data_IF_173468410668
#
_entry.id   IF_173468410668
#
_cell.length_a   1.000
_cell.length_b   1.000
_cell.length_c   1.000
_cell.angle_alpha   90.00
_cell.angle_beta   90.00
_cell.angle_gamma   90.00
#
_symmetry.space_group_name_H-M   'P 1'
#
loop_
_entity.id
_entity.type
_entity.pdbx_description
1 polymer ?
#
# COMPACT_ATOMS: atom_id res chain seq x y z
N UNK A 1 32.29 -13.09 -1.86
CA UNK A 1 32.30 -11.68 -2.73
C UNK A 1 31.44 -10.74 -2.20
N UNK A 2 32.14 -9.80 -1.56
CA UNK A 2 32.19 -8.35 -1.24
C UNK A 2 31.13 -7.90 -2.02
N UNK A 3 29.49 -7.55 -1.65
CA UNK A 3 28.39 -6.85 -2.24
C UNK A 3 29.05 -5.10 -2.03
N UNK A 4 30.26 -4.84 -2.11
CA UNK A 4 30.62 -3.34 -1.55
C UNK A 4 30.64 -2.46 -2.80
N UNK A 5 30.42 -2.49 -3.78
CA UNK A 5 30.58 -1.77 -4.67
C UNK A 5 29.20 -1.82 -6.09
N UNK A 6 28.44 -2.02 -6.08
CA UNK A 6 27.73 -1.73 -7.07
C UNK A 6 26.11 -0.98 -6.83
N UNK A 7 25.76 -0.22 -7.48
CA UNK A 7 24.85 0.63 -7.13
C UNK A 7 23.96 -0.45 -8.16
N UNK A 8 23.29 -1.33 -7.40
CA UNK A 8 22.56 -2.08 -8.19
C UNK A 8 21.22 -1.52 -8.52
N UNK A 9 21.11 -0.81 -9.91
CA UNK A 9 19.74 -0.39 -10.16
C UNK A 9 19.03 -1.32 -10.39
N UNK A 10 17.56 -1.36 -9.81
CA UNK A 10 16.98 -2.73 -10.61
C UNK A 10 14.57 -2.24 -11.28
N UNK A 11 14.91 -2.39 -12.22
CA UNK A 11 13.44 -2.12 -12.57
C UNK A 11 12.64 -2.58 -11.99
N UNK A 12 11.52 -1.49 -10.82
CA UNK A 12 10.27 -1.99 -10.59
C UNK A 12 9.18 -0.65 -10.98
N UNK A 13 8.07 -1.55 -11.85
CA UNK A 13 6.82 -1.29 -11.76
C UNK A 13 7.09 0.32 -13.02
N UNK A 14 8.41 0.12 -13.48
CA UNK A 14 8.81 0.85 -14.99
C UNK A 14 9.86 1.96 -14.08
N UNK A 15 10.35 2.10 -13.04
CA UNK A 15 11.44 3.23 -12.58
C UNK A 15 12.73 2.46 -11.94
N UNK A 16 13.70 2.75 -11.79
CA UNK A 16 14.98 2.48 -11.00
C UNK A 16 14.69 2.37 -10.04
N UNK A 17 15.22 1.47 -9.32
CA UNK A 17 15.35 1.51 -7.42
C UNK A 17 16.39 1.01 -7.02
N UNK A 18 17.08 1.80 -6.12
CA UNK A 18 18.37 1.86 -5.71
C UNK A 18 18.66 1.14 -4.04
N UNK A 19 19.02 0.09 -3.88
CA UNK A 19 18.95 -0.08 -2.20
C UNK A 19 20.39 0.67 -1.25
N UNK A 20 19.36 1.52 -0.40
CA UNK A 20 20.34 2.08 0.73
C UNK A 20 21.51 1.21 0.93
N UNK A 21 22.73 1.91 1.24
CA UNK A 21 24.29 0.92 1.56
C UNK A 21 23.84 0.75 2.93
N UNK A 22 22.56 1.35 4.02
CA UNK A 22 23.09 0.64 5.20
C UNK A 22 22.54 -0.83 5.12
N UNK A 23 21.43 -1.33 4.23
CA UNK A 23 21.04 -2.48 4.00
C UNK A 23 22.47 -3.70 3.53
N UNK A 24 22.93 -3.16 2.23
CA UNK A 24 24.07 -3.69 2.06
C UNK A 24 25.48 -3.99 2.90
N UNK A 25 24.90 -3.48 3.86
CA UNK A 25 26.52 -3.41 5.42
C UNK A 25 26.16 -4.68 6.11
N UNK A 26 24.80 -4.36 6.56
CA UNK A 26 24.30 -5.47 7.41
C UNK A 26 24.55 -7.43 7.00
N UNK A 27 24.55 -7.83 8.24
CA UNK A 27 25.06 -9.39 8.12
C UNK A 27 23.46 -9.92 8.02
N UNK A 28 23.00 -10.79 6.89
CA UNK A 28 21.81 -11.38 7.69
C UNK A 28 22.45 -12.85 8.40
N UNK A 29 21.13 -12.44 9.38
CA UNK A 29 21.29 -13.30 10.84
C UNK A 29 19.98 -14.22 11.37
N UNK A 30 20.09 -15.42 11.65
CA UNK A 30 18.42 -15.70 12.15
C UNK A 30 17.42 -15.12 12.69
N UNK A 31 18.28 -14.25 13.38
CA UNK A 31 17.56 -12.80 14.26
C UNK A 31 17.27 -11.66 13.04
N UNK A 32 17.45 -11.57 11.66
CA UNK A 32 16.72 -11.06 11.15
C UNK A 32 15.39 -10.53 10.85
N UNK A 33 14.80 -9.46 10.97
CA UNK A 33 13.40 -9.37 10.30
C UNK A 33 12.88 -10.41 9.76
N UNK A 34 11.68 -11.16 9.15
CA UNK A 34 11.13 -12.01 7.95
C UNK A 34 11.03 -10.58 6.51
N UNK A 35 11.01 -9.59 7.07
CA UNK A 35 10.47 -8.17 5.93
C UNK A 35 11.16 -8.40 5.13
N UNK A 36 12.83 -8.85 5.26
CA UNK A 36 13.62 -8.81 4.39
C UNK A 36 13.72 -9.65 3.42
N UNK A 37 12.89 -10.64 3.88
CA UNK A 37 12.37 -12.18 2.58
C UNK A 37 12.04 -12.10 2.17
N UNK A 38 10.21 -11.08 2.55
CA UNK A 38 9.09 -10.80 1.93
C UNK A 38 9.50 -9.80 0.18
N UNK A 39 9.44 -10.27 -1.23
CA UNK A 39 9.62 -9.34 -2.00
C UNK A 39 8.93 -8.15 -2.10
N UNK A 40 9.11 -6.69 -1.76
CA UNK A 40 8.48 -5.48 -2.03
C UNK A 40 9.45 -4.51 -2.54
N UNK A 41 8.79 -3.80 -3.13
CA UNK A 41 9.33 -2.64 -4.17
C UNK A 41 9.97 -1.07 -3.17
N UNK A 42 9.64 -1.29 -1.74
CA UNK A 42 10.33 -0.71 -1.04
C UNK A 42 10.81 -1.29 0.36
N UNK A 43 11.40 -0.86 1.18
CA UNK A 43 11.65 -1.01 2.62
C UNK A 43 12.47 -2.16 2.69
N UNK A 44 12.80 -3.03 3.56
CA UNK A 44 13.65 -3.92 4.26
C UNK A 44 13.48 -5.17 2.58
N UNK A 45 12.63 -5.27 2.08
CA UNK A 45 11.86 -6.03 0.90
C UNK A 45 12.62 -5.99 -0.23
N UNK A 46 13.28 -4.85 -0.55
CA UNK A 46 13.95 -4.42 -1.47
C UNK A 46 15.04 -5.64 -1.29
N UNK A 47 15.70 -5.82 -0.49
CA UNK A 47 17.02 -6.86 -0.59
C UNK A 47 16.68 -7.92 -1.60
N UNK A 48 15.68 -8.45 -0.73
CA UNK A 48 15.52 -9.98 -1.68
C UNK A 48 15.25 -9.92 -2.98
N UNK A 49 13.79 -8.69 -3.58
CA UNK A 49 13.69 -8.33 -4.52
C UNK A 49 15.04 -8.12 -5.55
N UNK A 50 15.85 -7.48 -5.36
CA UNK A 50 17.23 -7.14 -6.16
C UNK A 50 18.17 -8.09 -6.27
N UNK A 51 18.06 -9.19 -4.70
CA UNK A 51 19.14 -10.24 -5.17
C UNK A 51 18.32 -11.54 -5.99
N UNK A 52 17.16 -10.99 -6.18
CA UNK A 52 16.51 -12.23 -7.07
C UNK A 52 16.62 -11.39 -8.81
N UNK A 53 16.19 -10.47 -8.57
CA UNK A 53 16.91 -9.70 -9.67
C UNK A 53 18.21 -9.83 -10.70
N UNK A 54 19.54 -9.40 -9.49
CA UNK A 54 20.78 -9.71 -10.10
C UNK A 54 20.91 -11.22 -10.24
N UNK A 55 20.39 -12.08 -9.52
CA UNK A 55 20.95 -13.55 -9.95
C UNK A 55 20.14 -14.20 -11.35
N UNK A 56 19.00 -13.60 -11.52
CA UNK A 56 18.55 -13.61 -12.86
C UNK A 56 19.43 -12.96 -13.98
N UNK A 57 19.62 -11.66 -13.42
CA UNK A 57 20.67 -10.65 -14.77
C UNK A 57 21.87 -11.52 -15.09
N UNK A 58 22.61 -12.24 -13.75
CA UNK A 58 23.96 -12.31 -14.09
C UNK A 58 23.38 -13.85 -14.68
N UNK A 59 22.75 -14.91 -14.29
CA UNK A 59 22.48 -16.04 -15.77
C UNK A 59 22.21 -15.52 -16.81
N UNK A 60 21.65 -14.50 -17.41
CA UNK A 60 21.20 -13.64 -18.59
C UNK A 60 22.95 -13.43 -19.72
N UNK A 61 23.11 -12.89 -18.58
CA UNK A 61 24.68 -12.05 -18.85
C UNK A 61 25.56 -13.30 -18.87
N UNK A 62 25.48 -14.20 -18.82
CA UNK A 62 26.40 -15.41 -18.70
C UNK A 62 26.30 -16.12 -19.85
N UNK A 63 25.22 -16.67 -20.19
CA UNK A 63 24.31 -17.12 -21.28
C UNK A 63 24.84 -16.20 -22.68
N UNK A 64 24.38 -14.75 -22.24
CA UNK A 64 24.83 -13.96 -23.26
C UNK A 64 26.14 -14.12 -24.40
N UNK A 65 27.26 -14.26 -23.01
CA UNK A 65 28.33 -14.03 -23.35
C UNK A 65 28.76 -15.27 -23.70
N UNK A 66 27.86 -16.73 -23.20
CA UNK A 66 28.26 -17.95 -23.96
C UNK A 66 27.90 -17.96 -25.42
N UNK A 67 26.62 -17.44 -25.92
CA UNK A 67 26.49 -17.35 -27.15
C UNK A 67 27.41 -16.76 -28.17
N UNK A 68 28.09 -15.40 -27.63
CA UNK A 68 28.67 -14.70 -28.53
C UNK A 68 30.17 -15.41 -28.83
N UNK A 69 30.44 -16.17 -27.78
CA UNK A 69 31.48 -17.24 -27.96
C UNK A 69 31.54 -18.57 -28.63
N UNK A 70 30.32 -18.88 -28.73
CA UNK A 70 30.13 -19.95 -29.92
C UNK A 70 29.66 -19.53 -30.83
N UNK A 71 29.22 -18.27 -31.82
CA UNK A 71 28.69 -17.83 -32.75
C UNK A 71 27.37 -18.01 -32.56
N UNK A 72 26.62 -18.25 -31.78
CA UNK A 72 25.26 -18.80 -31.80
C UNK A 72 24.15 -17.94 -31.33
N UNK A 73 23.26 -17.88 -32.39
CA UNK A 73 22.22 -16.42 -32.13
C UNK A 73 21.51 -17.18 -30.80
N UNK A 74 21.33 -15.49 -30.37
CA UNK A 74 20.88 -16.06 -29.06
C UNK A 74 18.90 -16.44 -28.85
N UNK A 75 18.40 -15.98 -29.63
CA UNK A 75 16.98 -16.67 -30.31
C UNK A 75 17.31 -18.59 -30.69
N UNK A 76 18.29 -18.86 -30.57
CA UNK A 76 18.37 -20.22 -30.68
C UNK A 76 17.99 -21.19 -29.46
N UNK A 77 18.26 -20.30 -28.17
CA UNK A 77 17.93 -20.71 -26.65
C UNK A 77 16.64 -20.45 -26.68
N UNK A 78 16.50 -21.95 -25.76
CA UNK A 78 14.76 -21.72 -25.23
C UNK A 78 14.66 -20.58 -24.01
N UNK A 79 13.36 -19.92 -23.98
CA UNK A 79 13.49 -19.10 -23.25
C UNK A 79 11.88 -19.28 -22.42
N UNK A 80 12.05 -18.75 -20.78
CA UNK A 80 11.03 -19.05 -19.87
C UNK A 80 10.75 -17.86 -19.35
N UNK A 81 9.73 -18.40 -19.07
CA UNK A 81 9.17 -17.01 -18.54
C UNK A 81 9.65 -16.94 -16.62
N UNK A 82 9.90 -15.62 -15.78
CA UNK A 82 9.94 -15.61 -14.27
C UNK A 82 9.36 -16.64 -13.33
N UNK A 83 8.05 -16.62 -13.83
CA UNK A 83 6.38 -17.22 -12.97
C UNK A 83 7.14 -18.65 -13.65
N UNK A 84 7.46 -19.29 -14.46
CA UNK A 84 7.59 -20.61 -14.87
C UNK A 84 9.32 -21.11 -14.73
N UNK A 85 9.90 -20.52 -13.93
CA UNK A 85 11.38 -20.86 -13.87
C UNK A 85 11.29 -22.24 -12.86
N UNK A 86 12.18 -23.24 -13.09
CA UNK A 86 12.68 -24.22 -12.64
C UNK A 86 13.80 -24.59 -12.38
N UNK A 87 14.71 -25.41 -11.32
CA UNK A 87 16.12 -25.74 -11.55
C UNK A 87 16.86 -26.36 -13.26
N UNK A 88 15.94 -26.54 -14.05
CA UNK A 88 16.29 -27.09 -15.35
C UNK A 88 16.74 -26.04 -15.92
N UNK A 89 16.05 -24.54 -15.87
CA UNK A 89 16.16 -23.66 -16.54
C UNK A 89 17.17 -23.01 -15.91
N UNK A 90 17.86 -23.14 -14.95
CA UNK A 90 18.93 -22.50 -14.30
C UNK A 90 20.46 -23.07 -14.17
N UNK A 91 21.03 -21.91 -14.31
CA UNK A 91 22.38 -22.74 -14.45
C UNK A 91 22.71 -23.57 -13.09
N UNK A 92 23.39 -24.18 -12.92
CA UNK A 92 23.69 -24.91 -11.42
C UNK A 92 24.86 -25.94 -11.31
N UNK A 93 25.46 -25.92 -10.67
CA UNK A 93 26.50 -26.29 -10.10
C UNK A 93 27.46 -26.62 -8.80
N UNK A 94 27.77 -27.52 -8.37
CA UNK A 94 28.56 -27.53 -6.97
C UNK A 94 29.86 -27.73 -7.09
N UNK A 95 30.62 -26.20 -6.69
CA UNK A 95 32.23 -26.49 -7.06
C UNK A 95 32.98 -28.23 -6.71
N UNK A 96 33.05 -28.48 -5.97
CA UNK A 96 33.55 -29.26 -5.12
C UNK A 96 33.30 -30.90 -6.15
N UNK A 97 31.92 -30.51 -6.41
CA UNK A 97 31.27 -32.19 -6.36
C UNK A 97 31.15 -32.16 -8.35
N UNK A 98 31.11 -31.26 -8.74
CA UNK A 98 31.05 -31.44 -9.99
C UNK A 98 32.07 -30.83 -10.97
N UNK A 99 32.94 -29.53 -10.47
CA UNK A 99 33.81 -28.96 -11.43
C UNK A 99 35.05 -29.69 -10.18
N UNK A 100 35.61 -29.40 -9.58
CA UNK A 100 36.53 -30.04 -9.14
C UNK A 100 37.27 -31.36 -9.56
N UNK A 101 36.32 -32.52 -10.27
CA UNK A 101 36.26 -34.21 -10.95
C UNK A 101 36.99 -33.48 -11.73
N UNK A 102 36.30 -32.55 -12.99
CA UNK A 102 36.22 -31.90 -14.05
C UNK A 102 37.81 -31.55 -14.35
N UNK A 103 38.23 -30.77 -13.47
CA UNK A 103 39.56 -30.30 -13.47
C UNK A 103 40.72 -31.02 -13.57
N UNK A 104 40.49 -31.99 -12.60
CA UNK A 104 41.34 -33.22 -11.99
C UNK A 104 41.33 -34.10 -13.18
N UNK A 105 40.38 -34.27 -14.19
CA UNK A 105 40.40 -35.49 -15.24
C UNK A 105 40.92 -34.36 -16.91
N UNK A 106 41.03 -33.45 -16.39
CA UNK A 106 41.95 -32.67 -17.43
C UNK A 106 42.88 -31.91 -17.11
N UNK A 107 43.66 -32.42 -16.22
CA UNK A 107 45.40 -32.27 -15.21
C UNK A 107 46.04 -33.59 -16.26
N UNK A 108 46.91 -33.15 -17.26
CA UNK A 108 47.92 -34.32 -17.70
C UNK A 108 48.74 -34.26 -16.91
N UNK A 109 49.37 -35.06 -16.30
CA UNK A 109 50.68 -35.08 -15.69
C UNK A 109 51.95 -35.99 -16.72
N UNK A 110 52.87 -35.20 -17.32
CA UNK A 110 53.99 -35.29 -18.00
C UNK A 110 55.26 -35.58 -17.23
N UNK A 111 56.11 -36.28 -17.54
CA UNK A 111 57.34 -36.70 -16.80
C UNK A 111 58.80 -36.05 -17.78
N UNK A 112 59.10 -35.51 -17.55
CA UNK A 112 60.55 -35.01 -18.29
C UNK A 112 61.76 -35.33 -17.42
N UNK A 113 62.88 -36.52 -17.67
CA UNK A 113 63.45 -36.86 -17.72
C UNK A 113 64.70 -35.98 -17.76
N UNK A 114 65.22 -35.35 -16.27
CA UNK A 114 65.94 -34.40 -15.79
C UNK A 114 65.23 -32.89 -15.55
N UNK A 115 63.48 -32.60 -15.60
CA UNK A 115 63.30 -31.66 -15.87
C UNK A 115 62.16 -31.59 -14.45
N UNK A 116 61.79 -32.75 -14.38
CA UNK A 116 60.60 -32.93 -13.02
C UNK A 116 59.31 -33.59 -13.72
N UNK A 117 58.44 -32.97 -13.14
CA UNK A 117 57.21 -33.52 -13.27
C UNK A 117 56.38 -32.09 -13.51
N UNK A 118 55.51 -31.91 -14.80
CA UNK A 118 55.10 -30.92 -15.79
C UNK A 118 53.63 -31.26 -15.70
N UNK A 119 53.05 -30.06 -15.43
CA UNK A 119 51.39 -30.17 -15.01
C UNK A 119 50.68 -29.23 -16.45
N UNK A 120 49.78 -30.13 -17.41
CA UNK A 120 49.16 -29.25 -18.81
C UNK A 120 47.79 -29.57 -18.48
N UNK A 121 47.09 -28.42 -18.45
CA UNK A 121 45.82 -28.58 -18.35
C UNK A 121 44.79 -28.54 -20.12
N UNK A 122 44.32 -29.59 -20.39
CA UNK A 122 43.31 -29.43 -21.50
C UNK A 122 42.34 -28.74 -21.14
N UNK A 123 42.72 -27.23 -21.35
CA UNK A 123 41.72 -26.39 -21.29
C UNK A 123 40.37 -26.23 -22.67
N UNK A 124 40.57 -27.06 -23.58
CA UNK A 124 39.53 -26.74 -24.76
C UNK A 124 38.36 -28.30 -24.31
N UNK A 125 38.90 -29.06 -23.41
CA UNK A 125 38.38 -30.52 -23.42
C UNK A 125 37.15 -29.88 -22.29
N UNK A 126 38.14 -29.18 -21.19
CA UNK A 126 37.79 -28.54 -19.97
C UNK A 126 36.47 -27.70 -20.05
N UNK A 127 36.61 -26.51 -21.21
CA UNK A 127 35.45 -26.34 -21.81
C UNK A 127 34.62 -26.54 -22.19
N UNK A 128 34.66 -27.61 -23.14
CA UNK A 128 33.13 -28.50 -24.10
C UNK A 128 32.77 -29.14 -22.20
N UNK A 129 33.22 -29.61 -21.58
CA UNK A 129 32.71 -30.30 -20.45
C UNK A 129 31.55 -29.40 -19.75
N UNK A 130 32.41 -28.41 -19.15
CA UNK A 130 31.61 -27.18 -18.70
C UNK A 130 30.27 -27.07 -19.63
N UNK A 131 30.41 -26.73 -20.95
CA UNK A 131 29.41 -25.97 -21.54
C UNK A 131 28.42 -27.43 -22.01
N UNK A 132 28.61 -28.19 -22.13
CA UNK A 132 27.64 -29.68 -22.41
C UNK A 132 26.97 -30.34 -21.02
N UNK A 133 27.43 -29.72 -19.93
CA UNK A 133 26.89 -30.48 -18.35
C UNK A 133 26.23 -29.42 -17.90
N UNK A 134 26.92 -27.69 -18.00
CA UNK A 134 26.07 -27.15 -17.01
C UNK A 134 25.05 -25.85 -18.10
N UNK A 135 25.45 -25.79 -18.84
CA UNK A 135 25.08 -24.65 -20.40
C UNK A 135 24.28 -25.26 -21.38
N UNK A 136 24.21 -26.54 -21.45
CA UNK A 136 23.56 -26.90 -22.89
C UNK A 136 21.90 -26.80 -21.94
N UNK A 137 21.17 -26.45 -23.19
CA UNK A 137 19.57 -26.73 -23.00
C UNK A 137 18.91 -25.48 -21.50
N UNK A 138 19.79 -24.38 -21.21
CA UNK A 138 19.20 -23.54 -20.35
C UNK A 138 19.19 -22.34 -20.92
N UNK A 139 17.72 -21.74 -20.34
CA UNK A 139 17.29 -20.50 -21.26
C UNK A 139 17.41 -19.54 -20.52
N UNK A 140 16.59 -18.34 -21.24
CA UNK A 140 17.03 -17.10 -21.20
C UNK A 140 15.43 -16.54 -20.41
N UNK A 141 15.62 -15.41 -19.39
CA UNK A 141 14.34 -15.49 -18.78
C UNK A 141 14.08 -14.24 -18.94
N UNK A 142 12.87 -14.18 -19.34
CA UNK A 142 11.77 -13.13 -19.96
C UNK A 142 11.38 -12.23 -18.42
N UNK A 143 10.37 -11.23 -18.35
CA UNK A 143 9.50 -10.50 -17.66
C UNK A 143 10.14 -10.59 -16.21
N UNK A 144 11.39 -9.99 -16.15
CA UNK A 144 11.94 -9.68 -15.04
C UNK A 144 11.39 -8.44 -14.52
N UNK A 145 10.21 -7.47 -14.85
CA UNK A 145 9.36 -6.36 -14.17
C UNK A 145 8.17 -7.73 -13.25
N UNK A 146 7.99 -8.46 -13.64
CA UNK A 146 6.48 -9.47 -13.49
C UNK A 146 6.94 -10.77 -12.31
N UNK A 147 7.86 -10.28 -11.20
CA UNK A 147 8.56 -10.90 -9.93
C UNK A 147 7.38 -10.65 -9.47
N UNK A 148 6.55 -11.53 -8.69
CA UNK A 148 5.73 -11.45 -7.60
C UNK A 148 6.43 -10.85 -6.33
N UNK A 149 5.75 -9.61 -6.07
CA UNK A 149 6.05 -9.34 -5.22
C UNK A 149 4.62 -8.92 -4.14
N UNK A 150 5.31 -8.58 -3.03
CA UNK A 150 3.58 -8.93 -2.34
C UNK A 150 3.64 -7.38 -1.74
N UNK A 151 2.31 -6.94 -1.92
CA UNK A 151 1.89 -5.61 -0.70
C UNK A 151 1.33 -5.71 0.14
N UNK A 152 1.98 -4.96 0.91
CA UNK A 152 1.26 -4.84 2.03
C UNK A 152 -0.11 -4.38 2.36
N UNK A 153 -1.04 -4.91 3.24
CA UNK A 153 -2.28 -4.46 3.33
C UNK A 153 -2.87 -3.02 3.55
N UNK A 154 -1.28 -2.54 4.59
CA UNK A 154 -1.84 -1.11 5.01
C UNK A 154 -0.92 -0.28 3.64
N UNK A 155 -1.00 -0.68 2.83
CA UNK A 155 -0.40 -0.25 1.52
C UNK A 155 -1.76 0.05 0.07
N UNK A 156 -3.36 -0.74 0.99
CA UNK A 156 -4.26 -0.84 0.58
C UNK A 156 -5.15 0.03 1.15
N UNK A 157 -4.59 1.01 1.10
CA UNK A 157 -5.80 2.22 2.13
C UNK A 157 -6.91 2.76 1.51
N UNK A 158 -7.98 2.98 2.37
CA UNK A 158 -9.62 3.44 2.31
C UNK A 158 -9.46 4.60 0.64
N UNK A 159 -8.32 5.49 0.99
CA UNK A 159 -7.94 6.27 -0.12
C UNK A 159 -7.75 5.66 -1.66
N UNK A 160 -7.00 4.55 -1.49
CA UNK A 160 -6.19 3.58 -2.86
C UNK A 160 -7.51 3.24 -3.30
N UNK A 161 -8.31 2.33 -2.35
CA UNK A 161 -9.80 1.81 -2.48
C UNK A 161 -10.43 1.97 -3.41
N UNK A 162 -10.88 3.57 -2.56
CA UNK A 162 -12.00 3.86 -3.16
C UNK A 162 -11.63 5.33 -4.24
N UNK A 163 -10.52 5.77 -4.69
CA UNK A 163 -9.59 6.09 -5.93
C UNK A 163 -10.27 5.15 -7.58
N UNK A 164 -9.60 3.65 -6.89
CA UNK A 164 -10.02 3.09 -7.95
C UNK A 164 -11.66 2.68 -8.19
N UNK A 165 -12.30 2.29 -7.08
CA UNK A 165 -13.82 2.23 -6.98
C UNK A 165 -14.04 3.70 -8.23
N UNK A 166 -13.85 4.60 -7.89
CA UNK A 166 -14.11 6.02 -8.21
C UNK A 166 -13.97 5.96 -9.91
N UNK A 167 -12.70 5.68 -10.55
CA UNK A 167 -12.59 5.26 -11.53
C UNK A 167 -13.29 4.13 -12.50
N UNK A 168 -14.01 3.43 -11.91
CA UNK A 168 -14.87 2.22 -12.63
C UNK A 168 -16.49 2.57 -12.11
N UNK A 169 -16.75 3.14 -11.11
CA UNK A 169 -17.96 3.73 -10.69
C UNK A 169 -18.10 5.13 -10.26
N UNK A 170 -18.50 6.11 -11.20
CA UNK A 170 -19.01 7.45 -10.71
C UNK A 170 -19.44 7.30 -8.91
N UNK A 171 -18.93 7.87 -8.28
CA UNK A 171 -19.42 7.33 -6.58
C UNK A 171 -20.40 9.24 -6.24
N UNK A 172 -21.80 9.22 -5.81
CA UNK A 172 -22.14 10.17 -5.81
C UNK A 172 -22.58 10.20 -4.29
N UNK A 173 -22.80 11.61 -3.22
CA UNK A 173 -23.26 11.46 -1.87
C UNK A 173 -24.52 11.09 -2.09
N UNK A 174 -24.78 10.54 -1.13
CA UNK A 174 -26.57 10.22 -0.56
C UNK A 174 -26.99 11.39 -0.06
N UNK A 175 -28.25 12.15 -0.27
CA UNK A 175 -29.20 12.89 0.59
C UNK A 175 -28.78 13.03 1.79
N UNK A 176 -28.53 14.23 2.30
CA UNK A 176 -28.17 14.63 3.89
C UNK A 176 -29.75 13.81 4.60
N UNK A 177 -31.10 14.14 4.21
CA UNK A 177 -31.95 13.43 4.80
C UNK A 177 -32.25 11.69 4.73
N UNK A 178 -31.41 11.56 3.74
CA UNK A 178 -31.68 9.61 3.74
C UNK A 178 -30.18 9.49 4.77
N UNK A 179 -29.06 10.13 4.92
CA UNK A 179 -27.65 10.00 5.79
C UNK A 179 -28.50 9.86 7.00
N UNK A 180 -29.28 11.47 7.53
CA UNK A 180 -29.57 11.15 8.93
C UNK A 180 -30.55 9.89 9.43
N UNK A 181 -30.84 9.74 8.60
CA UNK A 181 -32.16 8.74 8.59
C UNK A 181 -31.50 7.30 8.83
N UNK A 182 -30.68 6.61 7.91
CA UNK A 182 -29.67 5.79 7.99
C UNK A 182 -28.99 5.88 9.51
N UNK A 183 -28.32 7.06 9.64
CA UNK A 183 -27.48 7.09 10.91
C UNK A 183 -28.15 7.01 12.28
N UNK A 184 -29.91 7.25 12.54
CA UNK A 184 -30.58 7.41 13.27
C UNK A 184 -31.33 5.68 13.43
N UNK A 185 -31.29 5.01 12.32
CA UNK A 185 -31.45 3.21 12.22
C UNK A 185 -30.30 3.00 12.58
N UNK A 186 -29.27 3.20 12.49
CA UNK A 186 -27.66 2.30 13.07
C UNK A 186 -27.65 2.76 14.15
N UNK A 187 -27.89 3.69 15.14
CA UNK A 187 -27.19 4.33 16.56
C UNK A 187 -28.54 2.81 17.40
N UNK A 188 -29.76 2.77 17.01
CA UNK A 188 -30.76 1.23 17.55
C UNK A 188 -30.13 0.56 17.23
N UNK A 189 -29.17 0.39 16.67
CA UNK A 189 -28.58 -1.35 16.55
C UNK A 189 -27.43 -1.77 17.64
N UNK A 190 -27.57 -2.89 17.36
CA UNK A 190 -25.78 -3.39 18.63
C UNK A 190 -24.65 -3.34 17.62
N UNK A 191 -23.96 -2.63 18.16
CA UNK A 191 -22.31 -2.28 17.80
C UNK A 191 -21.79 -3.39 16.82
N UNK A 192 -21.72 -4.93 17.82
CA UNK A 192 -21.61 -5.87 16.66
C UNK A 192 -22.22 -5.87 15.01
N UNK A 193 -23.64 -5.91 15.16
CA UNK A 193 -24.51 -5.66 14.06
C UNK A 193 -23.71 -4.50 13.01
N UNK A 194 -23.14 -3.73 13.60
CA UNK A 194 -22.84 -2.43 12.49
C UNK A 194 -21.63 -2.86 11.90
N UNK A 195 -20.56 -3.67 13.37
CA UNK A 195 -18.96 -4.10 12.41
C UNK A 195 -19.22 -4.95 10.87
N UNK A 196 -20.09 -6.04 11.51
CA UNK A 196 -20.21 -6.94 10.46
C UNK A 196 -21.30 -6.58 9.06
N UNK A 197 -21.74 -5.45 9.08
CA UNK A 197 -22.57 -4.55 7.75
C UNK A 197 -21.25 -3.87 7.06
N UNK A 198 -20.13 -3.25 7.97
CA UNK A 198 -19.51 -2.75 7.60
C UNK A 198 -17.84 -3.81 6.94
N UNK A 199 -18.28 -4.82 7.25
CA UNK A 199 -17.13 -5.74 6.69
C UNK A 199 -17.69 -6.33 5.65
N UNK A 200 -18.96 -6.34 5.56
CA UNK A 200 -20.03 -7.37 4.32
C UNK A 200 -19.64 -5.81 3.16
N UNK A 201 -19.66 -4.84 3.42
CA UNK A 201 -19.48 -3.54 2.57
C UNK A 201 -18.11 -3.22 2.20
N UNK A 202 -16.78 -3.85 3.01
CA UNK A 202 -15.44 -3.89 2.10
C UNK A 202 -15.43 -4.90 1.38
N UNK A 203 -15.71 -6.02 1.81
CA UNK A 203 -16.14 -7.17 0.44
C UNK A 203 -16.88 -6.51 -0.62
N UNK A 204 -17.96 -6.20 -0.60
CA UNK A 204 -18.56 -5.86 -1.52
C UNK A 204 -17.73 -4.48 -2.73
N UNK A 205 -17.15 -3.58 -1.49
CA UNK A 205 -16.22 -2.48 -2.51
C UNK A 205 -15.32 -3.23 -3.04
N UNK A 206 -14.42 -4.23 -2.17
CA UNK A 206 -13.12 -5.59 -3.06
C UNK A 206 -13.27 -6.32 -4.04
N UNK A 207 -14.81 -6.26 -4.53
CA UNK A 207 -15.87 -7.09 -5.54
C UNK A 207 -16.39 -5.68 -6.69
N UNK A 208 -17.19 -4.17 -6.60
CA UNK A 208 -16.96 -3.61 -7.69
C UNK A 208 -15.76 -2.96 -8.03
N UNK A 209 -14.60 -2.25 -7.35
CA UNK A 209 -13.32 -2.09 -7.81
C UNK A 209 -12.69 -3.02 -8.78
N UNK A 210 -13.13 -4.31 -8.81
CA UNK A 210 -12.20 -4.85 -9.85
C UNK A 210 -13.36 -5.39 -10.95
N UNK A 211 -14.90 -5.93 -10.30
CA UNK A 211 -15.64 -6.09 -12.06
C UNK A 211 -16.54 -4.78 -12.17
N UNK A 212 -16.50 -3.68 -11.46
CA UNK A 212 -17.16 -2.59 -12.05
C UNK A 212 -18.92 -3.24 -11.40
N UNK A 213 -19.68 -2.20 -11.83
CA UNK A 213 -21.32 -2.19 -11.96
C UNK A 213 -21.75 -0.86 -12.70
N UNK A 214 -23.17 -1.31 -12.59
CA UNK A 214 -23.89 0.55 -13.19
C UNK A 214 -24.34 1.01 -11.99
N UNK A 215 -23.72 2.48 -12.11
CA UNK A 215 -23.96 3.28 -10.76
C UNK A 215 -25.25 3.32 -10.49
N UNK A 216 -26.46 3.13 -11.25
CA UNK A 216 -28.02 3.13 -11.10
C UNK A 216 -28.55 2.00 -10.23
N UNK A 217 -27.77 0.70 -9.92
CA UNK A 217 -27.85 -0.82 -9.96
C UNK A 217 -28.09 -0.76 -8.53
N UNK A 218 -29.15 -1.70 -7.83
CA UNK A 218 -29.35 -1.42 -6.47
C UNK A 218 -28.01 -2.61 -5.69
N UNK A 219 -27.34 -1.69 -4.51
CA UNK A 219 -26.62 -2.14 -4.46
C UNK A 219 -26.70 -3.51 -3.32
N UNK A 220 -27.96 -3.77 -2.97
CA UNK A 220 -28.10 -4.77 -1.97
C UNK A 220 -28.48 -6.07 -3.62
N UNK A 221 -29.11 -5.75 -4.04
CA UNK A 221 -28.75 -7.13 -4.99
C UNK A 221 -27.73 -7.25 -5.78
N UNK A 222 -26.60 -6.32 -6.04
CA UNK A 222 -25.28 -6.75 -6.27
C UNK A 222 -24.83 -7.59 -5.57
N UNK A 223 -24.65 -7.35 -4.19
CA UNK A 223 -24.68 -7.72 -2.59
C UNK A 223 -25.29 -9.41 -2.58
N UNK A 224 -26.38 -9.39 -3.17
CA UNK A 224 -27.11 -10.56 -2.73
C UNK A 224 -26.45 -11.57 -4.05
N UNK A 225 -25.93 -11.21 -5.56
CA UNK A 225 -25.16 -11.72 -6.43
C UNK A 225 -23.84 -12.37 -5.94
N UNK A 226 -23.11 -11.76 -5.13
CA UNK A 226 -22.36 -11.94 -4.30
C UNK A 226 -22.23 -12.99 -3.29
N UNK A 227 -23.47 -13.67 -3.10
CA UNK A 227 -23.69 -14.54 -1.96
C UNK A 227 -24.35 -13.67 -0.13
N UNK A 228 -23.73 -12.15 -0.69
CA UNK A 228 -23.71 -11.33 0.84
C UNK A 228 -25.80 -11.37 1.08
N UNK A 229 -25.73 -12.08 2.11
CA UNK A 229 -27.47 -12.09 2.37
C UNK A 229 -27.38 -11.17 3.59
N UNK A 230 -28.68 -10.13 3.73
CA UNK A 230 -29.24 -8.95 4.29
C UNK A 230 -27.90 -8.15 4.45
N UNK A 231 -27.56 -7.19 3.54
CA UNK A 231 -26.03 -6.76 4.01
C UNK A 231 -26.23 -5.16 4.98
N UNK A 232 -27.44 -4.70 5.02
CA UNK A 232 -27.51 -3.75 5.91
C UNK A 232 -28.55 -3.88 7.16
N UNK A 233 -28.15 -3.23 8.18
CA UNK A 233 -29.29 -3.49 9.32
C UNK A 233 -30.30 -2.48 9.39
N UNK A 234 -30.22 -1.73 9.00
CA UNK A 234 -31.09 -0.10 8.45
C UNK A 234 -31.54 -0.36 7.29
N UNK A 235 -33.26 -0.33 6.98
CA UNK A 235 -33.87 -0.39 6.07
C UNK A 235 -34.25 0.32 5.19
N UNK A 236 -33.57 1.63 5.45
CA UNK A 236 -33.62 2.81 4.88
C UNK A 236 -32.43 2.63 3.59
N UNK A 237 -31.17 2.26 4.25
CA UNK A 237 -30.27 1.84 3.69
C UNK A 237 -30.56 0.68 2.61
N UNK A 238 -30.85 0.03 2.41
CA UNK A 238 -31.75 -1.20 1.54
C UNK A 238 -32.12 -0.54 0.42
N UNK A 239 -33.10 0.28 0.84
CA UNK A 239 -33.99 1.05 -0.30
C UNK A 239 -33.14 2.03 -1.47
N UNK A 240 -32.55 2.54 -0.52
CA UNK A 240 -31.66 3.89 -0.87
C UNK A 240 -30.58 3.58 -1.59
N UNK A 241 -29.63 2.59 -1.48
CA UNK A 241 -28.51 2.38 -1.52
C UNK A 241 -28.44 1.75 -3.39
N UNK A 242 -27.53 2.80 -3.73
CA UNK A 242 -27.21 2.13 -5.21
C UNK A 242 -25.74 2.32 -5.79
N UNK A 243 -24.95 1.20 -6.27
CA UNK A 243 -23.90 1.21 -7.03
C UNK A 243 -23.21 2.44 -6.71
N UNK A 244 -23.60 3.71 -7.10
CA UNK A 244 -23.24 4.96 -6.50
C UNK A 244 -22.68 5.41 -5.07
N UNK A 245 -23.95 5.11 -4.57
CA UNK A 245 -23.90 5.63 -3.11
C UNK A 245 -22.71 4.66 -1.97
N UNK A 246 -22.12 3.92 -2.63
CA UNK A 246 -21.40 2.88 -2.14
C UNK A 246 -20.30 3.46 -1.04
N UNK A 247 -19.60 4.14 -1.73
CA UNK A 247 -18.41 5.17 -0.75
C UNK A 247 -19.13 6.04 0.09
N UNK A 248 -20.28 6.54 -0.04
CA UNK A 248 -21.18 7.43 1.16
C UNK A 248 -21.31 6.95 1.72
N UNK A 249 -22.01 5.43 1.89
CA UNK A 249 -22.50 4.47 2.83
C UNK A 249 -21.49 3.78 3.76
N UNK A 250 -20.56 3.50 2.99
CA UNK A 250 -19.08 3.02 3.88
C UNK A 250 -18.81 3.90 5.12
N UNK A 251 -18.48 5.44 4.52
CA UNK A 251 -18.10 7.11 5.40
C UNK A 251 -19.01 6.85 6.38
N UNK A 252 -20.25 6.84 6.23
CA UNK A 252 -21.24 6.97 7.40
C UNK A 252 -21.24 5.67 8.14
N UNK A 253 -20.96 4.63 7.69
CA UNK A 253 -21.01 2.92 8.39
C UNK A 253 -19.74 3.34 9.52
N UNK A 254 -18.39 3.80 8.58
CA UNK A 254 -17.22 3.64 9.73
C UNK A 254 -17.37 4.88 10.22
N UNK A 255 -17.77 6.02 10.37
CA UNK A 255 -18.04 6.84 11.08
C UNK A 255 -18.86 6.62 12.55
N UNK A 256 -19.91 6.25 11.88
CA UNK A 256 -20.73 5.49 13.15
C UNK A 256 -20.18 5.10 14.42
N UNK A 257 -19.51 3.74 13.60
CA UNK A 257 -18.78 2.84 14.03
C UNK A 257 -17.44 3.64 14.90
N UNK A 258 -16.98 4.86 14.27
CA UNK A 258 -15.65 5.73 15.40
C UNK A 258 -16.43 6.06 16.39
N UNK A 259 -17.42 7.04 16.18
CA UNK A 259 -18.91 7.70 17.00
C UNK A 259 -18.45 6.90 18.04
N UNK A 260 -19.21 5.76 18.05
CA UNK A 260 -19.13 4.36 18.84
C UNK A 260 -18.36 4.17 19.44
N UNK A 261 -17.28 4.25 19.00
CA UNK A 261 -15.67 3.79 20.20
C UNK A 261 -15.44 4.27 20.56
N UNK A 262 -14.99 5.76 19.90
CA UNK A 262 -15.53 6.84 20.92
C UNK A 262 -15.62 7.31 22.21
N UNK A 263 -16.85 6.66 22.57
CA UNK A 263 -17.39 6.62 23.99
C UNK A 263 -16.97 5.88 24.78
N UNK A 264 -16.63 4.80 24.28
CA UNK A 264 -15.72 3.32 24.94
C UNK A 264 -14.80 3.12 25.54
N UNK A 265 -14.04 3.28 24.61
CA UNK A 265 -12.48 2.91 24.24
C UNK A 265 -11.03 4.04 24.03
N UNK A 266 -11.79 4.93 23.50
CA UNK A 266 -10.55 5.93 22.64
C UNK A 266 -10.17 5.59 21.40
N UNK A 267 -10.49 4.04 20.83
CA UNK A 267 -10.13 3.02 19.89
C UNK A 267 -10.42 3.62 18.56
N UNK A 268 -11.41 4.64 18.12
CA UNK A 268 -11.75 4.99 16.64
C UNK A 268 -10.90 5.47 15.82
N UNK A 269 -9.69 5.55 16.37
CA UNK A 269 -8.69 5.72 15.13
C UNK A 269 -7.18 4.46 15.30
N UNK A 270 -7.51 3.80 15.89
CA UNK A 270 -6.33 2.08 16.79
C UNK A 270 -5.41 1.75 15.12
N UNK A 271 -6.05 2.03 13.27
CA UNK A 271 -5.71 1.77 12.24
C UNK A 271 -4.42 2.73 11.92
N UNK A 272 -5.02 3.95 12.26
CA UNK A 272 -4.05 5.13 11.81
C UNK A 272 -2.79 5.50 12.22
N UNK A 273 -1.77 5.50 11.72
CA UNK A 273 -0.47 5.74 12.00
C UNK A 273 -0.44 6.92 13.43
N UNK A 274 0.55 6.42 14.15
CA UNK A 274 0.65 6.82 15.84
C UNK A 274 0.75 8.58 15.33
N UNK A 275 1.76 8.91 14.13
CA UNK A 275 1.99 10.13 14.08
C UNK A 275 0.74 11.15 13.89
N UNK A 276 -0.27 10.60 13.49
CA UNK A 276 -1.71 11.49 13.39
C UNK A 276 -2.19 11.41 14.73
N UNK A 277 -1.85 10.80 15.68
CA UNK A 277 -2.64 10.91 16.75
C UNK A 277 -1.90 11.88 18.33
N UNK A 278 -0.84 12.95 17.74
CA UNK A 278 -0.34 13.62 18.32
C UNK A 278 -1.51 14.32 19.10
N UNK A 279 -1.00 14.62 20.47
CA UNK A 279 -2.07 15.06 21.80
C UNK A 279 -2.08 16.33 21.61
N UNK A 280 -3.44 17.04 21.59
CA UNK A 280 -3.23 18.82 21.38
C UNK A 280 -2.71 19.24 22.94
N UNK A 281 -2.05 20.52 23.05
CA UNK A 281 -1.65 21.07 23.71
C UNK A 281 -3.38 21.87 24.21
N UNK A 282 -3.17 22.29 25.75
CA UNK A 282 -4.01 23.10 26.50
C UNK A 282 -4.22 24.30 25.81
N UNK A 283 -3.33 24.88 25.01
CA UNK A 283 -4.07 26.50 24.21
C UNK A 283 -4.73 25.91 22.78
N UNK A 284 -3.90 25.28 22.57
CA UNK A 284 -4.81 24.12 21.16
C UNK A 284 -6.20 24.01 21.51
N UNK A 285 -6.22 23.17 22.52
CA UNK A 285 -7.77 22.71 23.20
C UNK A 285 -8.80 23.69 23.02
N UNK A 286 -8.05 24.75 23.74
CA UNK A 286 -8.98 26.19 24.42
C UNK A 286 -9.08 26.95 22.61
N UNK A 287 -8.34 27.11 21.80
CA UNK A 287 -8.49 27.49 20.88
C UNK A 287 -9.35 26.78 19.79
N UNK A 288 -9.66 25.13 19.80
CA UNK A 288 -10.75 24.21 19.50
C UNK A 288 -12.47 24.82 19.82
N UNK A 289 -12.14 24.39 21.20
CA UNK A 289 -13.55 24.66 22.18
C UNK A 289 -14.11 26.16 21.71
N UNK A 290 -13.90 27.09 21.82
CA UNK A 290 -13.89 28.32 21.37
C UNK A 290 -14.33 28.72 20.20
N UNK A 291 -14.02 28.00 18.79
CA UNK A 291 -14.23 27.57 17.93
C UNK A 291 -15.43 26.87 17.69
N UNK A 292 -15.53 25.71 18.48
CA UNK A 292 -16.88 25.20 18.41
C UNK A 292 -18.11 25.26 19.10
N UNK A 293 -17.61 26.43 20.35
CA UNK A 293 -18.74 26.48 21.12
C UNK A 293 -19.85 27.75 20.75
N UNK A 294 -19.15 28.63 19.60
CA UNK A 294 -19.77 29.79 18.81
C UNK A 294 -20.68 28.53 17.73
N UNK A 295 -20.57 27.63 17.64
CA UNK A 295 -20.92 26.66 16.48
C UNK A 295 -23.04 25.85 16.81
N UNK A 296 -23.71 26.10 15.72
CA UNK A 296 -24.87 24.86 15.93
C UNK A 296 -24.45 23.14 16.44
N UNK A 297 -25.51 22.75 16.42
CA UNK A 297 -25.20 21.06 16.75
C UNK A 297 -24.79 20.50 15.12
N UNK A 298 -25.69 21.38 13.86
CA UNK A 298 -25.36 21.11 13.03
C UNK A 298 -23.95 21.27 12.04
N UNK A 299 -23.96 22.21 12.51
CA UNK A 299 -22.91 22.42 12.04
C UNK A 299 -21.07 21.85 12.54
N UNK A 300 -21.45 21.77 13.98
CA UNK A 300 -20.61 20.74 14.49
C UNK A 300 -20.61 19.28 13.99
N UNK A 301 -21.74 18.47 13.62
CA UNK A 301 -21.66 17.66 12.86
C UNK A 301 -20.87 17.25 11.64
N UNK A 302 -21.14 18.48 10.50
CA UNK A 302 -20.78 18.44 9.10
C UNK A 302 -19.19 18.74 9.54
N UNK A 303 -18.60 19.61 10.33
CA UNK A 303 -17.39 19.30 10.42
C UNK A 303 -16.78 18.02 11.07
N UNK A 304 -16.85 17.46 11.60
CA UNK A 304 -16.95 16.51 11.94
C UNK A 304 -16.88 15.17 11.18
N UNK A 305 -18.23 15.25 10.35
CA UNK A 305 -17.81 14.32 9.48
C UNK A 305 -16.62 14.62 7.96
N UNK A 306 -16.96 16.17 8.14
CA UNK A 306 -15.51 16.59 7.10
C UNK A 306 -13.81 16.05 7.73
N UNK A 307 -13.77 16.17 9.00
CA UNK A 307 -12.91 15.89 9.39
C UNK A 307 -12.39 13.96 9.41
N UNK A 308 -13.53 13.43 9.57
CA UNK A 308 -13.62 12.15 9.45
C UNK A 308 -12.85 11.47 8.12
N UNK A 309 -13.83 12.11 7.10
CA UNK A 309 -13.83 12.04 5.89
C UNK A 309 -12.42 11.79 5.38
N UNK A 310 -11.36 13.24 5.70
CA UNK A 310 -10.32 13.56 5.14
C UNK A 310 -9.32 12.96 6.25
N UNK A 311 -9.44 12.41 7.42
CA UNK A 311 -8.35 11.89 8.11
C UNK A 311 -7.99 9.81 7.20
N UNK A 312 -9.72 9.75 6.90
CA UNK A 312 -9.74 8.42 6.05
C UNK A 312 -9.12 8.31 4.87
N UNK A 313 -9.41 9.40 4.32
CA UNK A 313 -9.34 9.43 2.61
C UNK A 313 -7.95 10.09 2.16
N UNK A 314 -7.42 10.91 3.07
CA UNK A 314 -6.92 11.74 2.99
C UNK A 314 -5.29 11.84 3.20
N UNK A 315 -5.63 11.85 4.80
CA UNK A 315 -4.38 11.76 6.26
C UNK A 315 -4.08 10.57 6.02
N UNK A 316 -4.53 9.70 6.05
CA UNK A 316 -4.22 8.09 6.23
C UNK A 316 -3.42 7.42 5.06
N UNK A 317 -2.94 8.03 4.08
CA UNK A 317 -2.75 7.86 2.93
C UNK A 317 -0.95 7.68 3.31
N UNK A 318 -0.62 6.38 3.43
CA UNK A 318 0.99 5.97 2.90
C UNK A 318 1.72 6.92 1.91
N UNK A 319 2.74 7.58 2.43
CA UNK A 319 3.43 8.23 1.01
C UNK A 319 5.14 7.73 1.26
N UNK A 320 5.65 7.43 0.32
CA UNK A 320 7.11 7.13 0.30
C UNK A 320 7.77 7.71 0.74
N UNK A 321 8.68 8.03 1.57
CA UNK A 321 9.70 9.15 2.39
C UNK A 321 10.63 9.61 0.97
N UNK A 322 10.65 8.50 0.25
CA UNK A 322 12.11 8.73 -1.50
C UNK A 322 11.69 9.46 -2.61
N UNK A 323 10.18 9.56 -2.55
CA UNK A 323 9.41 10.37 -3.88
C UNK A 323 10.00 11.30 -4.22
N UNK A 324 10.09 11.90 -5.37
CA UNK A 324 10.29 13.34 -5.74
C UNK A 324 9.42 14.40 -4.88
N UNK A 325 8.28 14.62 -4.81
CA UNK A 325 6.87 14.94 -4.48
C UNK A 325 6.55 14.67 -3.35
N UNK A 326 7.42 13.87 -2.24
CA UNK A 326 7.07 13.74 -0.73
C UNK A 326 7.00 14.63 0.13
N UNK A 327 5.67 14.94 0.99
CA UNK A 327 5.37 15.58 1.46
C UNK A 327 5.04 15.41 2.90
N UNK A 328 5.49 15.46 4.03
CA UNK A 328 5.54 15.05 5.18
C UNK A 328 3.70 15.68 5.79
N UNK A 329 2.56 14.66 5.13
CA UNK A 329 1.58 15.53 5.70
C UNK A 329 0.96 15.34 7.01
N UNK A 330 2.06 14.79 8.34
CA UNK A 330 1.66 14.86 9.41
C UNK A 330 2.17 16.25 9.87
N UNK A 331 2.85 17.24 9.03
CA UNK A 331 3.95 18.23 9.62
C UNK A 331 2.77 19.57 8.36
N UNK A 332 1.75 18.99 7.52
CA UNK A 332 0.65 19.59 7.28
C UNK A 332 -0.21 20.41 8.39
N UNK A 333 -0.40 22.04 7.89
CA UNK A 333 -1.84 22.75 8.54
C UNK A 333 -3.06 21.39 8.27
N UNK A 334 -3.81 21.52 9.33
CA UNK A 334 -5.01 20.64 9.33
C UNK A 334 -5.96 21.35 8.32
N UNK A 335 -5.92 22.85 8.00
CA UNK A 335 -6.74 24.12 7.64
C UNK A 335 -6.78 23.52 6.08
N UNK A 336 -5.51 23.98 5.54
CA UNK A 336 -4.90 23.40 4.18
C UNK A 336 -4.89 22.08 3.66
N UNK A 337 -5.21 20.85 4.55
CA UNK A 337 -5.57 19.85 4.37
C UNK A 337 -6.83 19.42 3.95
N UNK A 338 -7.96 20.03 5.26
CA UNK A 338 -8.96 20.12 4.96
C UNK A 338 -9.67 20.88 3.19
N UNK A 339 -9.05 22.21 3.09
CA UNK A 339 -9.54 22.73 2.16
C UNK A 339 -8.85 22.00 1.09
N UNK A 340 -7.93 21.77 1.04
CA UNK A 340 -7.32 20.63 -0.35
C UNK A 340 -8.16 19.37 -0.35
N UNK A 341 -9.07 18.83 0.72
CA UNK A 341 -9.22 18.02 0.66
C UNK A 341 -11.02 18.06 0.02
N UNK A 342 -11.46 19.55 0.25
CA UNK A 342 -12.53 19.61 -0.39
C UNK A 342 -12.57 20.14 -2.01
N UNK A 343 -10.97 20.31 -1.97
CA UNK A 343 -10.86 20.79 -3.51
C UNK A 343 -10.95 19.59 -4.78
N UNK A 344 -10.38 18.21 -3.48
CA UNK A 344 -10.37 17.27 -4.36
C UNK A 344 -10.92 16.33 -3.84
N UNK A 345 -12.33 16.57 -3.38
CA UNK A 345 -13.52 15.21 -3.30
C UNK A 345 -13.26 14.60 -3.99
N UNK A 346 -13.67 13.30 -3.79
CA UNK A 346 -14.10 12.09 -4.78
C UNK A 346 -15.37 12.13 -5.50
N UNK A 347 -16.36 12.38 -4.90
CA UNK A 347 -17.68 12.70 -5.08
C UNK A 347 -17.80 13.56 -6.64
N UNK A 348 -18.76 12.81 -6.91
CA UNK A 348 -19.78 13.43 -8.61
C UNK A 348 -20.65 14.51 -7.52
N UNK A 349 -20.86 15.52 -8.38
CA UNK A 349 -21.93 16.43 -8.26
C UNK A 349 -21.29 17.29 -6.79
N UNK A 350 -20.16 18.05 -7.03
CA UNK A 350 -20.18 18.95 -6.01
C UNK A 350 -21.32 19.51 -5.51
N UNK A 351 -21.65 19.28 -3.99
CA UNK A 351 -22.53 19.89 -3.58
C UNK A 351 -21.87 21.11 -2.75
N UNK A 352 -22.37 22.10 -3.63
CA UNK A 352 -22.01 23.55 -2.59
C UNK A 352 -21.80 23.95 -1.77
N UNK A 353 -20.54 23.68 -1.34
CA UNK A 353 -20.26 23.92 0.50
C UNK A 353 -21.37 24.62 0.95
N UNK A 354 -22.03 24.37 1.89
CA UNK A 354 -22.50 25.35 3.27
C UNK A 354 -21.81 26.27 3.46
N UNK A 355 -21.82 28.18 3.07
CA UNK A 355 -20.97 29.13 3.42
C UNK A 355 -20.40 29.09 5.03
N UNK A 356 -21.29 28.62 5.75
CA UNK A 356 -21.04 27.77 7.11
C UNK A 356 -19.88 27.21 7.51
N UNK A 357 -19.34 25.97 6.96
CA UNK A 357 -18.26 24.97 6.99
C UNK A 357 -17.03 25.94 6.32
N UNK A 358 -16.83 26.24 5.44
CA UNK A 358 -16.08 27.39 5.12
C UNK A 358 -15.32 28.52 6.00
N UNK A 359 -16.65 29.27 6.83
CA UNK A 359 -16.17 30.26 7.85
C UNK A 359 -15.73 29.87 9.18
N UNK A 360 -16.35 28.60 9.40
CA UNK A 360 -15.56 27.25 10.46
C UNK A 360 -13.89 27.33 9.96
N UNK A 361 -13.76 26.56 8.82
CA UNK A 361 -12.40 26.18 8.44
C UNK A 361 -11.48 27.30 8.47
N UNK A 362 -12.37 28.67 8.28
CA UNK A 362 -11.02 29.97 7.95
C UNK A 362 -10.90 30.32 9.52
N UNK A 363 -11.53 29.74 10.60
CA UNK A 363 -11.35 30.18 11.73
C UNK A 363 -9.96 29.54 12.17
N UNK A 364 -9.37 28.39 11.97
CA UNK A 364 -8.76 27.20 12.45
C UNK A 364 -7.27 28.77 11.92
N UNK A 365 -6.47 27.94 12.61
CA UNK A 365 -5.09 29.30 12.76
C UNK A 365 -4.30 28.45 11.96
N UNK A 366 -3.73 29.34 10.60
CA UNK A 366 -3.23 29.21 9.82
C UNK A 366 -1.79 29.60 9.75
N UNK A 367 -1.57 30.74 10.50
CA UNK A 367 -0.46 31.30 10.17
C UNK A 367 1.19 29.99 10.88
N UNK A 368 2.17 30.60 9.81
CA UNK A 368 3.21 29.97 9.70
C UNK A 368 3.50 29.63 11.54
N UNK A 369 4.05 31.44 11.47
CA UNK A 369 4.85 31.50 13.01
C UNK A 369 3.81 31.46 14.27
N UNK A 370 2.03 30.99 14.25
CA UNK A 370 1.56 30.89 15.28
C UNK A 370 2.18 29.72 15.69
N UNK A 371 2.69 29.50 17.56
CA UNK A 371 2.93 28.55 18.21
C UNK A 371 1.56 27.24 18.26
N UNK A 372 0.91 28.13 18.56
CA UNK A 372 -0.91 26.91 18.57
C UNK A 372 -1.03 26.55 17.18
N UNK A 373 -0.91 27.03 16.06
CA UNK A 373 -0.78 25.90 14.85
C UNK A 373 -1.63 24.11 14.57
N UNK A 374 -2.62 24.00 13.97
CA UNK A 374 -3.17 23.15 14.41
C UNK A 374 -2.74 22.22 13.06
N UNK A 375 -1.58 21.05 13.58
CA UNK A 375 -1.30 20.19 12.14
C UNK A 375 -2.51 19.34 11.97
N UNK A 376 -1.83 18.34 10.79
CA UNK A 376 -2.76 17.46 10.96
C UNK A 376 -2.70 16.01 11.80
N UNK A 377 -1.25 16.30 12.12
CA UNK A 377 -0.44 15.55 13.16
C UNK A 377 -1.64 15.39 14.45
N UNK A 378 -2.28 16.42 14.74
CA UNK A 378 -3.30 16.50 15.85
C UNK A 378 -4.84 16.46 15.39
N UNK A 379 -5.13 15.50 13.98
CA UNK A 379 -6.29 15.45 13.40
C UNK A 379 -7.25 14.74 14.33
N UNK A 380 -6.76 13.43 14.53
CA UNK A 380 -7.60 12.42 15.19
C UNK A 380 -8.10 13.27 16.74
N UNK A 381 -7.25 13.90 17.56
CA UNK A 381 -7.70 14.41 18.81
C UNK A 381 -8.61 15.71 18.76
N UNK A 382 -8.15 16.39 17.64
CA UNK A 382 -9.55 17.51 17.23
C UNK A 382 -10.82 16.19 16.99
N UNK A 383 -11.03 15.49 15.99
CA UNK A 383 -11.42 14.91 15.99
C UNK A 383 -12.50 14.37 16.89
N UNK A 384 -12.15 13.67 18.01
CA UNK A 384 -12.39 13.10 19.07
C UNK A 384 -13.33 14.44 20.20
N UNK A 385 -12.54 15.47 19.91
CA UNK A 385 -13.07 16.92 20.99
C UNK A 385 -14.27 17.14 20.29
N UNK A 386 -13.86 17.35 19.05
CA UNK A 386 -15.63 17.93 18.64
C UNK A 386 -16.43 16.88 18.93
N UNK A 387 -16.17 15.60 18.13
CA UNK A 387 -17.19 14.88 18.18
C UNK A 387 -18.20 14.70 19.87
N UNK A 388 -16.80 14.81 20.90
CA UNK A 388 -17.43 14.73 22.52
C UNK A 388 -18.68 16.06 22.60
N UNK A 389 -18.05 17.13 22.34
CA UNK A 389 -19.02 18.34 22.14
C UNK A 389 -20.25 18.66 21.30
N UNK A 390 -20.37 17.93 20.15
CA UNK A 390 -21.24 17.50 19.55
C UNK A 390 -22.14 16.58 20.61
N UNK A 391 -21.68 15.72 20.76
CA UNK A 391 -22.46 14.40 21.75
C UNK A 391 -23.12 15.26 22.74
N UNK A 392 -22.34 15.72 23.60
CA UNK A 392 -22.60 16.87 24.74
C UNK A 392 -23.83 18.43 24.20
N UNK A 393 -23.69 18.33 23.03
CA UNK A 393 -25.04 19.60 23.14
C UNK A 393 -26.36 18.77 22.28
N UNK A 394 -25.91 17.60 21.96
CA UNK A 394 -27.10 16.92 21.59
C UNK A 394 -27.67 16.06 22.57
N UNK A 395 -27.25 15.87 23.64
CA UNK A 395 -27.92 15.56 25.08
C UNK A 395 -28.38 16.97 25.77
N UNK A 396 -27.91 17.98 25.96
CA UNK A 396 -28.76 19.01 26.46
C UNK A 396 -30.11 19.67 25.64
N UNK A 397 -30.21 19.51 24.86
CA UNK A 397 -31.82 19.73 24.00
C UNK A 397 -32.80 18.75 23.77
N UNK A 398 -32.24 17.49 24.77
CA UNK A 398 -33.09 16.58 25.23
C UNK A 398 -33.77 17.31 26.48
#
# INVERSE_FOLDING_TARGET
MSFYYTIVTCPADGNLVMIDKAYCRSKFTDDTPVSYLIPTYQDAGLCSYVLLFFLLEKQDLFLQSYCSQRKLKAENLPTVHVKDISSAHLISYHPDKDLLPMVLANCNYSFKVGQGTEIEYNYANLERQLMDRFLFSKSFIKGYGEIETIIYRSESTNAIVFKTLCDKIPQERLHHAVQSQICGELRTKSFPELCESLDKLDIAISFLKSVGSDPESSLVDFMSNIKIDNPFPSPKAKQSSKCKHTMSLWILFALERARTLAKYEKKAFESIGETFRTTLTEDQTKIIEDILKSLTVEQISEVVELLFECIVLKIDVPQNPEDEDYFDMSKMNLRDALIGYQDSCPFEGKQQIEETTMHVLGQIPSDLEDPNRILTAHSVEFWILANKICTNKQQRRH
#
